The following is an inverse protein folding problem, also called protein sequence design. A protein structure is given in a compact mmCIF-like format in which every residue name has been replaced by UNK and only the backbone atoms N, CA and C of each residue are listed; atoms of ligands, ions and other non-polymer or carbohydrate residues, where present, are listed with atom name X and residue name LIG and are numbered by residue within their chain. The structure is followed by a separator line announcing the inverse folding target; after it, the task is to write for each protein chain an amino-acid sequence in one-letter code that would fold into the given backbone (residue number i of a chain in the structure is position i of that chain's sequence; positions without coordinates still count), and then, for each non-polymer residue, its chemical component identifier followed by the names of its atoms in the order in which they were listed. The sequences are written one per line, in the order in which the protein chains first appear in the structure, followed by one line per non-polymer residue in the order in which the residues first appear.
data_IF_938972672542
#
_entry.id   IF_938972672542
#
_cell.length_a   1.000
_cell.length_b   1.000
_cell.length_c   1.000
_cell.angle_alpha   90.00
_cell.angle_beta   90.00
_cell.angle_gamma   90.00
#
_symmetry.space_group_name_H-M   'P 1'
#
loop_
_entity.id
_entity.type
_entity.pdbx_description
1 polymer ?
#
# COMPACT_ATOMS: atom_id res chain seq x y z
N UNK A 1 31.75 20.27 7.00
CA UNK A 1 31.54 18.75 6.31
C UNK A 1 30.64 18.32 7.68
N UNK A 2 29.61 17.61 6.92
CA UNK A 2 28.45 17.27 8.08
C UNK A 2 28.75 16.04 8.17
N UNK A 3 28.36 15.48 9.72
CA UNK A 3 28.88 14.32 10.10
C UNK A 3 28.42 13.11 9.66
N UNK A 4 28.46 12.39 9.17
CA UNK A 4 27.89 11.26 8.43
C UNK A 4 27.89 9.76 9.57
N UNK A 5 28.39 9.82 10.43
CA UNK A 5 28.69 9.22 11.77
C UNK A 5 26.81 8.52 12.45
N UNK A 6 26.84 7.43 12.08
CA UNK A 6 25.45 6.98 12.41
C UNK A 6 24.81 7.85 13.89
N UNK A 7 25.46 7.69 14.84
CA UNK A 7 24.90 8.76 15.87
C UNK A 7 24.09 10.39 15.58
N UNK A 8 25.05 10.80 14.61
CA UNK A 8 24.99 12.03 14.08
C UNK A 8 23.38 11.90 13.04
N UNK A 9 23.57 11.01 12.56
CA UNK A 9 22.27 10.64 11.56
C UNK A 9 21.13 10.61 12.12
N UNK A 10 20.92 10.16 12.93
CA UNK A 10 19.96 9.50 14.32
C UNK A 10 19.55 10.30 14.74
N UNK A 11 20.08 11.28 15.49
CA UNK A 11 19.75 13.05 16.45
C UNK A 11 19.56 13.59 14.88
N UNK A 12 19.67 14.02 13.91
CA UNK A 12 19.38 14.52 13.02
C UNK A 12 17.87 14.30 12.79
N UNK A 13 17.75 12.84 12.43
CA UNK A 13 16.09 12.83 12.28
C UNK A 13 15.25 13.18 13.58
N UNK A 14 16.07 12.69 14.64
CA UNK A 14 15.47 13.00 15.47
C UNK A 14 15.10 14.66 16.08
N UNK A 15 15.54 14.79 15.43
CA UNK A 15 15.58 16.54 15.11
C UNK A 15 14.87 17.06 14.08
N UNK A 16 14.00 16.58 13.08
CA UNK A 16 13.19 16.27 12.47
C UNK A 16 13.77 16.54 10.89
N UNK A 17 15.04 16.51 10.97
CA UNK A 17 15.69 17.35 9.13
C UNK A 17 15.49 15.40 8.72
N UNK A 18 15.18 16.09 7.14
CA UNK A 18 15.55 15.02 6.31
C UNK A 18 16.62 14.43 6.01
N UNK A 19 16.87 13.23 5.64
CA UNK A 19 17.81 12.71 5.47
C UNK A 19 18.02 12.58 3.85
N UNK A 20 19.58 12.64 3.86
CA UNK A 20 20.22 12.14 2.61
C UNK A 20 19.93 10.54 1.75
N UNK A 21 20.28 10.43 0.80
CA UNK A 21 20.22 9.32 0.50
C UNK A 21 21.14 8.52 0.73
N UNK A 22 22.23 9.14 1.19
CA UNK A 22 23.43 8.35 1.27
C UNK A 22 23.53 8.31 2.76
N UNK A 23 22.46 9.13 3.58
CA UNK A 23 22.71 8.37 5.27
C UNK A 23 21.74 7.90 5.32
N UNK A 24 20.74 7.30 4.39
CA UNK A 24 19.62 6.39 4.65
C UNK A 24 20.23 5.09 4.15
N UNK A 25 21.36 5.08 3.00
CA UNK A 25 22.23 3.66 3.11
C UNK A 25 22.94 3.31 4.16
N UNK A 26 23.54 4.19 4.85
CA UNK A 26 24.29 3.86 6.07
C UNK A 26 23.50 3.13 7.29
N UNK A 27 21.97 3.90 7.46
CA UNK A 27 21.11 2.89 8.03
C UNK A 27 20.39 1.61 7.89
N UNK A 28 20.91 1.47 6.48
CA UNK A 28 20.70 -0.02 5.90
C UNK A 28 21.66 -0.77 5.88
N UNK A 29 22.94 -0.58 6.33
CA UNK A 29 23.76 -1.32 6.32
C UNK A 29 23.69 -2.22 6.91
N UNK A 30 24.19 -3.38 7.20
CA UNK A 30 24.52 -4.75 8.39
C UNK A 30 24.76 -4.06 9.27
N UNK A 31 24.14 -4.49 10.47
CA UNK A 31 24.20 -3.41 11.52
C UNK A 31 24.63 -4.88 13.14
N UNK A 32 25.38 -4.19 13.90
CA UNK A 32 25.35 -5.34 15.54
C UNK A 32 23.98 -5.00 15.87
N UNK A 33 23.60 -5.62 16.83
CA UNK A 33 21.62 -6.02 17.23
C UNK A 33 21.82 -4.35 17.94
N UNK A 34 22.62 -4.04 18.79
CA UNK A 34 23.18 -2.98 19.65
C UNK A 34 22.56 -1.22 18.86
N UNK A 35 23.01 -1.08 17.63
CA UNK A 35 23.20 -0.36 16.65
C UNK A 35 21.49 -0.59 15.93
N UNK A 36 21.05 -1.67 15.68
CA UNK A 36 19.61 -1.92 15.37
C UNK A 36 18.54 -1.58 16.34
N UNK A 37 19.21 -1.71 17.20
CA UNK A 37 17.76 -1.30 18.57
C UNK A 37 18.18 -0.30 18.63
N UNK A 38 19.17 1.04 18.43
CA UNK A 38 19.20 2.58 18.42
C UNK A 38 18.51 2.84 17.08
N UNK A 39 18.29 2.07 15.74
CA UNK A 39 17.53 2.86 14.89
C UNK A 39 15.98 2.26 15.66
N UNK A 40 15.77 0.94 15.80
CA UNK A 40 14.81 0.75 16.04
C UNK A 40 14.05 1.80 16.86
N UNK A 41 14.79 2.38 18.55
CA UNK A 41 14.41 3.25 19.48
C UNK A 41 13.76 4.86 18.93
N UNK A 42 14.38 5.17 17.66
CA UNK A 42 14.38 5.98 16.74
C UNK A 42 12.95 6.28 15.75
N UNK A 43 12.89 5.14 15.43
CA UNK A 43 11.50 4.66 14.23
C UNK A 43 10.61 5.27 15.63
N UNK A 44 10.11 4.33 16.60
CA UNK A 44 9.32 4.23 17.16
C UNK A 44 8.86 5.23 17.69
N UNK A 45 10.56 6.69 18.55
CA UNK A 45 10.03 7.66 19.28
C UNK A 45 9.61 8.67 18.26
N UNK A 46 9.95 8.50 16.69
CA UNK A 46 9.32 9.29 15.63
C UNK A 46 7.85 9.33 15.03
N UNK A 47 7.70 7.61 15.42
CA UNK A 47 6.43 7.18 15.22
C UNK A 47 5.24 7.98 16.47
N UNK A 48 6.14 7.77 17.62
CA UNK A 48 4.95 8.23 18.47
C UNK A 48 4.70 9.92 18.71
N UNK A 49 6.13 10.56 18.70
CA UNK A 49 6.06 12.16 18.35
C UNK A 49 5.13 12.56 17.24
N UNK A 50 4.74 11.66 16.27
CA UNK A 50 3.91 12.05 14.72
C UNK A 50 2.54 12.00 14.71
N UNK A 51 2.29 10.68 15.15
CA UNK A 51 1.15 9.85 15.40
C UNK A 51 0.78 9.99 16.77
N UNK A 52 1.34 9.50 18.05
CA UNK A 52 1.13 9.41 19.14
C UNK A 52 1.07 7.79 19.19
N UNK A 53 0.45 7.09 20.52
CA UNK A 53 -0.01 5.63 20.60
C UNK A 53 -0.90 5.01 20.26
N UNK A 54 -1.73 5.72 19.55
CA UNK A 54 -3.11 4.81 18.81
C UNK A 54 -2.73 4.10 17.85
N UNK A 55 -2.86 2.47 18.10
CA UNK A 55 -2.60 1.39 16.44
C UNK A 55 -4.06 2.11 15.73
N UNK A 56 -3.69 1.96 14.58
CA UNK A 56 -5.43 2.10 13.63
C UNK A 56 -5.34 0.90 13.18
N UNK A 57 -6.50 0.42 12.72
CA UNK A 57 -6.96 -0.59 11.58
C UNK A 57 -7.87 -0.11 10.99
N UNK A 58 -8.15 -1.05 9.76
CA UNK A 58 -9.63 -0.37 9.33
C UNK A 58 -10.72 -1.94 8.87
N UNK A 59 -11.52 -1.64 8.78
CA UNK A 59 -12.58 -3.07 8.53
C UNK A 59 -12.77 -2.91 6.95
N UNK A 60 -12.28 -3.90 6.32
CA UNK A 60 -12.04 -3.75 4.64
C UNK A 60 -12.46 -5.33 4.14
N UNK A 61 -12.82 -5.20 2.89
CA UNK A 61 -12.82 -6.20 1.86
C UNK A 61 -12.00 -6.34 0.41
N UNK A 62 -11.24 -7.23 -0.04
CA UNK A 62 -10.57 -7.01 -0.84
C UNK A 62 -11.36 -7.84 -2.21
N UNK A 63 -11.54 -7.11 -3.23
CA UNK A 63 -12.19 -7.80 -4.36
C UNK A 63 -11.27 -8.17 -5.31
N UNK A 64 -10.93 -9.05 -5.53
CA UNK A 64 -10.03 -9.45 -6.63
C UNK A 64 -11.03 -10.25 -7.62
N UNK A 65 -11.38 -8.86 -8.66
CA UNK A 65 -12.91 -9.58 -10.10
C UNK A 65 -12.48 -10.32 -10.80
N UNK A 66 -11.09 -10.17 -10.95
CA UNK A 66 -10.61 -11.35 -11.86
C UNK A 66 -9.38 -11.70 -11.87
N UNK A 67 -8.46 -12.83 -11.79
CA UNK A 67 -7.15 -13.48 -12.29
C UNK A 67 -6.52 -13.54 -13.59
N UNK A 68 -7.46 -13.10 -14.75
CA UNK A 68 -7.04 -13.53 -15.67
C UNK A 68 -5.95 -12.20 -16.08
N UNK A 69 -5.14 -12.03 -16.48
CA UNK A 69 -3.99 -11.20 -16.68
C UNK A 69 -3.47 -11.27 -17.72
N UNK A 70 -2.89 -10.26 -18.31
CA UNK A 70 -1.91 -10.19 -19.65
C UNK A 70 -0.85 -10.12 -19.11
N UNK A 71 -0.32 -9.90 -18.26
CA UNK A 71 1.24 -9.78 -17.76
C UNK A 71 1.59 -10.71 -17.40
N UNK A 72 2.78 -11.49 -17.33
CA UNK A 72 3.43 -12.39 -17.05
C UNK A 72 4.73 -12.22 -15.80
N UNK A 73 4.54 -11.29 -14.78
CA UNK A 73 4.76 -10.74 -13.71
C UNK A 73 5.84 -12.21 -13.25
N UNK A 74 7.44 -11.67 -13.06
CA UNK A 74 7.99 -13.04 -12.50
C UNK A 74 7.85 -13.32 -11.05
N UNK A 75 6.69 -12.53 -10.51
CA UNK A 75 6.69 -12.74 -8.57
C UNK A 75 5.48 -13.40 -8.50
N UNK A 76 4.61 -13.17 -9.74
CA UNK A 76 2.91 -13.01 -9.32
C UNK A 76 1.94 -14.52 -9.57
N UNK A 77 2.18 -15.19 -8.54
CA UNK A 77 1.25 -16.90 -8.25
C UNK A 77 -0.50 -16.71 -8.61
N UNK A 78 -0.99 -15.46 -8.85
CA UNK A 78 -2.10 -14.98 -9.15
C UNK A 78 -2.87 -15.53 -10.41
N UNK A 79 -2.03 -14.67 -11.33
CA UNK A 79 -2.28 -14.55 -12.86
C UNK A 79 -3.00 -15.88 -13.34
N UNK A 80 -3.42 -16.03 -14.17
CA UNK A 80 -3.85 -16.89 -15.09
C UNK A 80 -3.90 -15.93 -16.27
N UNK A 81 -3.25 -17.31 -17.62
CA UNK A 81 -4.33 -16.98 -18.96
C UNK A 81 -5.92 -17.16 -18.62
N UNK A 82 -6.37 -16.87 -19.74
CA UNK A 82 -8.26 -17.57 -19.55
C UNK A 82 -8.28 -18.71 -19.76
N UNK A 83 -7.17 -19.63 -20.62
CA UNK A 83 -8.06 -21.39 -20.78
C UNK A 83 -7.13 -22.07 -19.47
N UNK A 84 -6.58 -21.30 -18.70
CA UNK A 84 -5.58 -22.12 -18.02
C UNK A 84 -6.94 -22.57 -16.66
N UNK A 85 -6.47 -23.68 -16.29
CA UNK A 85 -7.08 -23.90 -14.99
C UNK A 85 -7.12 -23.10 -13.59
N UNK A 86 -8.68 -22.55 -13.36
CA UNK A 86 -8.38 -21.93 -11.88
C UNK A 86 -8.61 -20.15 -12.43
N UNK A 87 -8.45 -20.15 -13.72
CA UNK A 87 -9.02 -18.62 -14.23
C UNK A 87 -10.43 -18.15 -14.04
N UNK A 88 -10.74 -17.17 -13.56
CA UNK A 88 -11.94 -16.82 -13.40
C UNK A 88 -12.09 -15.44 -13.73
N UNK A 89 -12.94 -14.63 -14.00
CA UNK A 89 -13.54 -13.52 -13.89
C UNK A 89 -15.14 -12.96 -13.19
N UNK A 90 -15.05 -12.61 -12.40
CA UNK A 90 -16.42 -12.51 -11.36
C UNK A 90 -17.48 -11.59 -12.57
N UNK A 91 -18.88 -12.13 -11.86
CA UNK A 91 -19.97 -11.21 -12.80
C UNK A 91 -20.55 -10.00 -11.81
N UNK A 92 -21.09 -9.22 -11.75
CA UNK A 92 -20.95 -7.90 -11.04
C UNK A 92 -22.22 -8.50 -9.97
N UNK A 93 -23.45 -9.60 -10.07
CA UNK A 93 -24.03 -10.14 -9.18
C UNK A 93 -23.17 -10.80 -7.68
N UNK A 94 -22.62 -11.51 -8.09
CA UNK A 94 -21.03 -11.87 -7.37
C UNK A 94 -20.73 -10.71 -6.50
N UNK A 95 -20.30 -9.88 -7.36
CA UNK A 95 -19.20 -8.75 -6.52
C UNK A 95 -20.28 -8.03 -5.51
N UNK A 96 -21.45 -7.73 -6.07
CA UNK A 96 -22.11 -7.24 -4.87
C UNK A 96 -22.79 -7.93 -3.87
N UNK A 97 -22.60 -9.22 -3.66
CA UNK A 97 -22.90 -9.79 -3.05
C UNK A 97 -22.14 -10.17 -1.67
N UNK A 98 -20.59 -9.95 -2.23
CA UNK A 98 -18.95 -9.76 -1.60
C UNK A 98 -19.61 -8.49 -0.85
N UNK A 99 -19.94 -7.30 -1.52
CA UNK A 99 -19.98 -5.67 -0.56
C UNK A 99 -21.11 -5.68 0.21
N UNK A 100 -22.20 -6.48 -0.36
CA UNK A 100 -23.19 -6.50 0.95
C UNK A 100 -22.95 -7.54 2.47
N UNK A 101 -21.97 -8.93 2.10
CA UNK A 101 -21.56 -9.38 3.13
C UNK A 101 -20.60 -8.39 3.62
N UNK A 102 -19.67 -7.57 3.01
CA UNK A 102 -18.60 -6.84 4.17
C UNK A 102 -19.27 -5.58 4.54
N UNK A 103 -20.18 -4.77 3.87
CA UNK A 103 -21.03 -4.24 5.01
C UNK A 103 -21.85 -4.23 6.27
N UNK A 104 -22.52 -5.79 6.22
CA UNK A 104 -22.63 -5.99 7.02
C UNK A 104 -22.00 -6.82 8.15
N UNK A 105 -21.15 -6.80 8.06
CA UNK A 105 -19.41 -7.61 8.63
C UNK A 105 -19.31 -5.61 9.24
N UNK A 106 -19.57 -4.67 8.73
CA UNK A 106 -19.37 -3.72 9.39
C UNK A 106 -17.77 -2.67 8.44
N UNK A 107 -17.79 -2.99 7.11
CA UNK A 107 -16.66 -2.73 6.41
C UNK A 107 -16.91 -1.10 5.70
N UNK A 108 -16.07 -0.48 6.37
CA UNK A 108 -15.78 1.20 5.69
C UNK A 108 -14.99 1.48 4.53
N UNK A 109 -14.33 0.24 3.98
CA UNK A 109 -13.74 0.15 2.99
C UNK A 109 -14.01 -1.16 2.44
N UNK A 110 -13.51 -0.74 0.47
CA UNK A 110 -13.83 -1.94 -0.34
C UNK A 110 -12.57 -2.02 -0.86
N UNK A 111 -11.40 -2.63 -1.04
CA UNK A 111 -10.19 -2.87 -1.84
C UNK A 111 -10.72 -3.60 -3.05
N UNK A 112 -10.44 -3.21 -4.26
CA UNK A 112 -10.16 -3.68 -5.62
C UNK A 112 -9.39 -3.95 -6.12
N UNK A 113 -8.88 -5.02 -6.74
CA UNK A 113 -7.45 -5.03 -7.63
C UNK A 113 -7.69 -6.53 -8.53
N UNK A 114 -7.40 -6.36 -9.61
CA UNK A 114 -7.66 -7.92 -10.30
C UNK A 114 -6.39 -7.73 -11.76
N UNK A 115 -6.62 -8.68 -12.39
CA UNK A 115 -5.98 -8.86 -13.34
C UNK A 115 -6.23 -8.08 -14.51
N UNK A 116 -5.79 -7.53 -15.51
CA UNK A 116 -5.45 -6.71 -16.36
C UNK A 116 -6.04 -7.90 -17.77
N UNK A 117 -7.09 -7.99 -17.63
CA UNK A 117 -8.17 -8.65 -18.13
C UNK A 117 -8.93 -7.62 -19.84
N UNK A 118 -8.01 -8.67 -21.36
CA UNK A 118 -8.29 -7.85 -22.62
C UNK A 118 -9.85 -7.90 -22.82
N UNK A 119 -10.48 -9.09 -22.36
CA UNK A 119 -12.25 -9.05 -22.82
C UNK A 119 -12.76 -8.32 -21.91
N UNK A 120 -12.27 -7.43 -20.28
CA UNK A 120 -13.08 -6.58 -19.33
C UNK A 120 -13.58 -5.65 -20.25
N UNK A 121 -14.60 -5.85 -20.91
CA UNK A 121 -15.14 -4.39 -21.92
C UNK A 121 -16.68 -4.75 -21.77
N UNK A 122 -17.65 -3.47 -21.99
CA UNK A 122 -18.81 -3.05 -22.38
C UNK A 122 -18.60 -2.51 -23.66
N UNK A 123 -19.59 -2.84 -24.48
CA UNK A 123 -19.69 -2.41 -25.85
C UNK A 123 -18.01 -1.82 -26.78
N UNK A 124 -17.44 -2.87 -26.70
CA UNK A 124 -15.89 -2.68 -26.83
C UNK A 124 -15.04 -1.82 -25.94
N UNK A 125 -15.17 -1.11 -24.61
CA UNK A 125 -14.68 -0.03 -23.94
C UNK A 125 -14.33 -1.02 -22.79
N UNK A 126 -12.97 -0.83 -22.33
CA UNK A 126 -12.44 -1.09 -20.82
C UNK A 126 -12.78 -0.07 -19.87
N UNK A 127 -12.99 1.22 -20.06
CA UNK A 127 -13.36 1.76 -19.09
C UNK A 127 -14.96 2.00 -18.93
N UNK A 128 -15.78 1.62 -19.49
CA UNK A 128 -16.90 1.52 -19.40
C UNK A 128 -17.47 0.65 -18.64
N UNK A 129 -16.39 -1.02 -18.82
CA UNK A 129 -16.25 -2.04 -17.55
C UNK A 129 -16.00 -1.63 -16.36
N UNK A 130 -14.96 -0.94 -16.03
CA UNK A 130 -14.29 -0.30 -15.05
C UNK A 130 -15.54 0.54 -14.23
N UNK A 131 -15.95 1.29 -15.05
CA UNK A 131 -17.45 2.62 -14.39
C UNK A 131 -18.31 1.48 -14.03
N UNK A 132 -18.84 0.43 -14.58
CA UNK A 132 -19.48 -0.25 -13.86
C UNK A 132 -19.11 -1.23 -12.69
N UNK A 133 -18.25 -1.60 -12.82
CA UNK A 133 -17.57 -2.10 -11.44
C UNK A 133 -17.73 -1.46 -10.20
N UNK A 134 -17.38 0.38 -10.19
CA UNK A 134 -17.68 0.47 -9.53
C UNK A 134 -18.81 1.62 -9.09
N UNK A 135 -19.97 1.86 -9.89
CA UNK A 135 -21.45 1.90 -9.77
C UNK A 135 -22.18 0.81 -9.34
N UNK A 136 -22.01 -0.64 -9.10
CA UNK A 136 -22.26 -1.55 -8.90
C UNK A 136 -21.89 -1.84 -7.58
N UNK A 137 -21.01 -1.23 -6.78
CA UNK A 137 -20.89 -0.70 -5.27
C UNK A 137 -21.17 0.82 -5.05
N UNK A 138 -21.07 1.83 -5.42
CA UNK A 138 -21.33 2.72 -5.21
C UNK A 138 -22.94 3.17 -5.20
N UNK A 139 -23.77 2.94 -6.09
CA UNK A 139 -25.25 2.80 -6.34
C UNK A 139 -25.71 2.52 -4.79
N UNK A 140 -25.57 1.42 -4.28
CA UNK A 140 -26.61 1.07 -3.20
C UNK A 140 -25.67 1.42 -2.00
N UNK A 141 -24.40 1.68 -2.24
CA UNK A 141 -23.49 2.04 -0.69
C UNK A 141 -22.66 3.17 -1.11
N UNK A 142 -23.66 4.76 -1.28
CA UNK A 142 -22.91 5.44 -1.72
C UNK A 142 -21.49 6.05 -0.78
N UNK A 143 -21.38 6.13 0.40
CA UNK A 143 -20.94 6.23 1.92
C UNK A 143 -19.50 4.82 1.50
N UNK A 144 -19.96 3.87 1.20
CA UNK A 144 -18.41 3.06 1.16
C UNK A 144 -17.23 3.03 0.26
N UNK A 145 -16.16 3.55 0.69
CA UNK A 145 -15.05 3.78 -0.18
C UNK A 145 -14.66 2.73 -0.50
N UNK A 146 -14.18 3.05 -2.19
CA UNK A 146 -13.71 2.18 -3.08
C UNK A 146 -12.54 2.50 -3.55
N UNK A 147 -11.52 2.01 -2.42
CA UNK A 147 -10.21 1.90 -3.12
C UNK A 147 -9.47 1.07 -4.08
N UNK A 148 -9.41 1.72 -5.15
CA UNK A 148 -9.62 1.34 -6.73
C UNK A 148 -8.93 2.32 -7.87
N UNK A 149 -8.34 1.67 -8.56
CA UNK A 149 -7.74 0.94 -8.86
C UNK A 149 -6.02 0.78 -8.97
N UNK A 150 -5.08 0.24 -9.24
CA UNK A 150 -3.54 0.73 -9.39
C UNK A 150 -3.18 1.39 -10.76
N UNK A 151 -2.15 1.89 -10.48
CA UNK A 151 -1.42 3.00 -11.70
C UNK A 151 -1.53 1.84 -12.43
N UNK A 152 -1.09 0.64 -12.61
CA UNK A 152 -1.12 -0.31 -14.01
C UNK A 152 -2.04 -0.55 -14.57
N UNK A 153 -3.69 -0.90 -13.74
CA UNK A 153 -5.00 -0.89 -14.13
C UNK A 153 -5.18 0.62 -15.03
N UNK A 154 -4.52 1.79 -14.30
CA UNK A 154 -5.70 3.20 -14.98
C UNK A 154 -4.33 3.08 -16.57
N UNK A 155 -3.19 2.74 -16.59
CA UNK A 155 -2.43 2.87 -17.43
C UNK A 155 -3.32 1.42 -18.73
N UNK A 156 -3.36 0.28 -18.47
CA UNK A 156 -3.92 -0.68 -18.80
C UNK A 156 -5.55 0.28 -19.72
N UNK A 157 -6.21 0.44 -18.75
CA UNK A 157 -7.88 0.99 -19.29
C UNK A 157 -7.07 2.08 -20.63
N UNK A 158 -6.26 3.12 -20.47
CA UNK A 158 -6.03 3.98 -21.41
C UNK A 158 -5.10 3.68 -22.34
N UNK A 159 -4.43 2.37 -22.15
CA UNK A 159 -3.95 2.11 -23.56
C UNK A 159 -5.19 1.59 -24.68
N UNK A 160 -6.04 0.37 -23.72
CA UNK A 160 -7.12 -0.15 -24.62
C UNK A 160 -8.16 0.43 -25.76
N UNK A 161 -8.46 2.11 -24.47
CA UNK A 161 -9.31 2.76 -25.36
C UNK A 161 -8.93 3.98 -25.57
N UNK A 162 -7.73 4.29 -25.66
CA UNK A 162 -6.62 5.62 -26.27
C UNK A 162 -7.01 6.54 -25.63
N UNK A 163 -6.88 6.29 -24.54
CA UNK A 163 -7.37 8.38 -23.76
C UNK A 163 -6.15 8.26 -23.03
N UNK A 164 -6.06 9.36 -22.47
CA UNK A 164 -5.40 9.76 -21.84
C UNK A 164 -5.26 9.46 -19.71
N UNK A 165 -4.56 9.48 -19.26
CA UNK A 165 -4.58 8.71 -17.75
C UNK A 165 -5.13 9.92 -17.33
N UNK A 166 -5.32 11.14 -17.42
CA UNK A 166 -6.03 12.03 -16.73
C UNK A 166 -7.60 11.61 -17.01
N UNK A 167 -7.76 11.30 -18.09
CA UNK A 167 -9.25 10.81 -18.89
C UNK A 167 -9.96 9.79 -17.83
N UNK A 168 -9.16 9.00 -17.82
CA UNK A 168 -9.40 7.78 -17.36
C UNK A 168 -9.68 8.12 -15.56
N UNK A 169 -8.66 8.51 -14.99
CA UNK A 169 -8.88 9.44 -13.58
C UNK A 169 -9.72 10.05 -13.26
N UNK A 170 -10.09 11.25 -13.90
CA UNK A 170 -11.29 11.84 -13.85
C UNK A 170 -12.57 11.05 -13.67
N UNK A 171 -12.83 10.14 -15.10
CA UNK A 171 -13.67 9.55 -15.08
C UNK A 171 -14.10 7.86 -13.85
N UNK A 172 -13.08 7.89 -13.56
CA UNK A 172 -13.34 6.99 -12.01
C UNK A 172 -13.48 7.48 -10.99
N UNK A 173 -12.79 8.47 -10.62
CA UNK A 173 -13.34 9.59 -9.62
C UNK A 173 -15.18 10.22 -9.81
N UNK A 174 -15.61 10.25 -10.67
CA UNK A 174 -16.67 10.43 -11.23
C UNK A 174 -17.78 9.59 -10.93
N UNK A 175 -17.16 8.57 -11.08
CA UNK A 175 -18.01 7.13 -11.22
C UNK A 175 -18.22 6.79 -9.56
N UNK A 176 -16.95 7.34 -8.77
CA UNK A 176 -17.00 7.50 -6.84
C UNK A 176 -15.72 6.49 -6.64
N UNK A 177 -14.60 6.10 -7.66
CA UNK A 177 -13.33 6.09 -6.77
C UNK A 177 -12.85 7.16 -6.07
N UNK A 178 -12.82 6.50 -4.75
CA UNK A 178 -12.26 7.53 -3.72
C UNK A 178 -10.89 7.59 -3.16
N UNK A 179 -10.25 6.93 -3.70
CA UNK A 179 -8.85 6.86 -3.44
C UNK A 179 -7.76 5.21 -4.53
N UNK A 180 -6.54 5.15 -4.76
CA UNK A 180 -6.20 4.47 -5.53
C UNK A 180 -4.98 3.49 -5.03
N UNK A 181 -4.86 2.61 -4.55
CA UNK A 181 -4.15 1.59 -4.24
C UNK A 181 -2.32 1.87 -4.80
N UNK A 182 -1.62 2.26 -4.28
CA UNK A 182 -0.18 2.02 -4.75
C UNK A 182 0.63 0.73 -4.98
N UNK A 183 -0.25 -0.09 -5.11
CA UNK A 183 0.20 -1.18 -5.64
C UNK A 183 0.84 -0.87 -7.38
N UNK A 184 1.45 -2.01 -8.02
CA UNK A 184 2.02 -1.95 -8.93
C UNK A 184 3.83 -1.10 -8.93
N UNK A 185 3.80 -0.57 -7.66
CA UNK A 185 5.06 0.55 -8.13
C UNK A 185 6.02 -0.41 -7.29
N UNK A 186 6.33 -1.75 -6.96
CA UNK A 186 6.94 -3.03 -6.82
C UNK A 186 7.81 -2.22 -5.57
N UNK A 187 9.78 -1.84 -6.77
CA UNK A 187 10.04 -1.43 -6.78
C UNK A 187 10.28 -0.23 -7.71
N UNK A 188 10.66 1.14 -8.04
CA UNK A 188 10.58 2.06 -8.49
C UNK A 188 12.08 2.00 -9.19
N UNK A 189 12.54 1.46 -9.55
CA UNK A 189 13.88 1.04 -10.53
C UNK A 189 13.59 0.49 -11.31
N UNK A 190 13.88 0.81 -12.68
CA UNK A 190 13.83 0.29 -14.19
C UNK A 190 14.81 -0.69 -14.28
N UNK A 191 15.92 -1.12 -13.65
CA UNK A 191 16.52 -1.90 -13.62
C UNK A 191 16.26 -3.57 -13.05
N UNK A 192 15.40 -2.92 -11.32
CA UNK A 192 14.54 -3.92 -10.70
C UNK A 192 13.72 -4.53 -11.67
N UNK A 193 12.64 -3.77 -12.30
CA UNK A 193 11.28 -3.78 -12.48
C UNK A 193 12.07 -4.88 -14.26
N UNK A 194 13.08 -4.39 -14.65
CA UNK A 194 12.84 -5.31 -15.86
C UNK A 194 13.30 -7.05 -16.12
N UNK A 195 13.86 -7.17 -14.21
CA UNK A 195 13.79 -8.62 -14.01
C UNK A 195 13.04 -9.40 -13.00
N UNK A 196 12.52 -8.49 -12.72
CA UNK A 196 10.72 -9.01 -12.13
C UNK A 196 9.36 -8.93 -12.47
N UNK A 197 9.20 -7.62 -13.23
CA UNK A 197 8.01 -7.86 -14.13
C UNK A 197 8.01 -6.63 -15.34
N UNK A 198 8.78 -7.04 -16.05
CA UNK A 198 9.51 -6.60 -17.39
C UNK A 198 8.13 -5.82 -18.36
N UNK A 199 6.80 -6.13 -18.22
CA UNK A 199 5.54 -6.13 -18.98
C UNK A 199 4.73 -4.85 -18.11
N UNK A 200 5.23 -4.57 -16.86
CA UNK A 200 5.06 -4.01 -16.15
C UNK A 200 4.98 -2.13 -16.71
N UNK A 201 4.88 -0.91 -16.28
CA UNK A 201 5.10 -0.10 -16.50
C UNK A 201 6.45 0.44 -15.98
N UNK A 202 7.23 1.17 -16.68
CA UNK A 202 7.92 1.76 -15.80
C UNK A 202 7.99 2.59 -14.41
N UNK A 203 8.86 3.03 -13.93
CA UNK A 203 8.54 4.13 -12.93
C UNK A 203 8.30 5.62 -12.78
N UNK A 204 8.53 5.91 -14.04
CA UNK A 204 8.18 7.17 -14.44
C UNK A 204 6.61 7.62 -14.60
N UNK A 205 6.50 6.66 -15.82
CA UNK A 205 4.63 6.64 -15.16
C UNK A 205 4.42 5.88 -14.32
N UNK A 206 4.48 4.88 -13.80
CA UNK A 206 3.74 5.07 -12.03
C UNK A 206 3.92 6.30 -11.83
N UNK A 207 4.99 7.07 -11.17
CA UNK A 207 4.95 8.32 -10.88
C UNK A 207 4.15 9.32 -11.23
N UNK A 208 4.24 9.50 -12.33
CA UNK A 208 2.90 10.42 -13.33
C UNK A 208 2.02 9.97 -13.20
N UNK A 209 1.07 9.13 -13.37
CA UNK A 209 -0.18 8.68 -12.96
C UNK A 209 -0.64 8.79 -11.71
N UNK A 210 0.28 8.71 -10.14
CA UNK A 210 0.06 9.07 -8.62
C UNK A 210 0.25 10.53 -8.80
N UNK A 211 1.06 10.89 -9.18
CA UNK A 211 1.36 13.02 -9.62
C UNK A 211 -0.44 13.27 -9.88
N UNK A 212 -1.14 12.67 -11.23
CA UNK A 212 -2.03 13.04 -11.73
C UNK A 212 -3.19 12.94 -10.75
N UNK A 213 -3.37 11.58 -10.29
CA UNK A 213 -4.42 11.02 -9.39
C UNK A 213 -4.45 12.19 -8.36
N UNK A 214 -3.34 12.51 -7.56
CA UNK A 214 -2.99 13.62 -6.60
C UNK A 214 -3.90 15.01 -6.77
N UNK A 215 -3.57 15.79 -8.43
CA UNK A 215 -3.91 16.92 -8.75
C UNK A 215 -5.42 16.97 -9.21
N UNK A 216 -5.81 15.18 -9.54
CA UNK A 216 -7.40 15.16 -9.24
C UNK A 216 -7.88 15.73 -8.01
N UNK A 217 -7.51 14.86 -6.78
CA UNK A 217 -8.18 15.20 -5.44
C UNK A 217 -8.26 13.68 -5.29
N UNK A 218 -7.92 12.93 -6.23
CA UNK A 218 -7.42 11.32 -5.45
C UNK A 218 -6.53 10.67 -4.56
N UNK A 219 -6.73 10.57 -3.67
CA UNK A 219 -5.03 10.17 -2.59
C UNK A 219 -4.76 8.72 -3.29
N UNK A 220 -3.88 8.59 -2.76
CA UNK A 220 -3.11 7.19 -3.25
C UNK A 220 -2.25 6.36 -1.61
N UNK A 221 -2.23 5.17 -1.87
CA UNK A 221 -1.19 4.96 -0.62
C UNK A 221 0.14 4.68 -1.40
N UNK A 222 0.95 3.50 -0.86
CA UNK A 222 2.42 3.55 -1.57
C UNK A 222 3.03 2.37 -1.18
N UNK A 223 3.70 1.49 -1.66
CA UNK A 223 3.76 0.65 -1.34
C UNK A 223 5.69 -0.22 -2.17
N UNK A 224 6.30 -0.40 -1.42
CA UNK A 224 7.50 -0.96 -1.78
C UNK A 224 7.37 -2.71 -1.72
N UNK A 225 7.50 -3.47 -2.62
CA UNK A 225 8.27 -4.82 -2.86
C UNK A 225 9.28 -5.19 -2.31
N UNK A 226 10.19 -5.80 -1.20
CA UNK A 226 11.19 -5.99 -0.49
C UNK A 226 11.75 -7.22 -0.04
N UNK A 227 12.98 -7.80 -0.21
CA UNK A 227 13.25 -9.12 -0.05
C UNK A 227 13.81 -10.03 -1.38
N UNK A 228 13.51 -9.60 -2.49
CA UNK A 228 13.56 -10.38 -3.63
C UNK A 228 15.09 -10.10 -4.85
N UNK A 229 15.09 -9.38 -5.44
CA UNK A 229 16.52 -9.18 -6.36
C UNK A 229 17.21 -7.45 -5.87
N UNK A 230 16.33 -6.48 -5.52
CA UNK A 230 16.66 -5.50 -4.90
C UNK A 230 17.83 -5.41 -3.84
N UNK A 231 18.66 -4.35 -4.17
CA UNK A 231 19.91 -4.21 -3.23
C UNK A 231 19.22 -2.61 -2.45
N UNK A 232 20.10 -2.30 -1.05
CA UNK A 232 19.87 -1.07 0.13
C UNK A 232 19.47 -0.01 -1.16
N UNK A 233 20.35 0.05 -1.99
CA UNK A 233 20.32 1.28 -2.90
C UNK A 233 19.32 1.16 -3.27
N UNK A 234 18.78 0.32 -4.02
CA UNK A 234 17.09 0.39 -4.58
C UNK A 234 15.93 0.42 -4.12
N UNK A 235 15.99 0.33 -1.98
CA UNK A 235 15.24 0.39 -1.46
C UNK A 235 15.25 1.69 -0.68
N UNK A 236 16.72 2.50 -0.97
CA UNK A 236 16.59 3.63 -0.56
C UNK A 236 15.76 4.81 -1.67
N UNK A 237 16.22 4.45 -3.35
CA UNK A 237 16.04 5.27 -4.49
C UNK A 237 14.41 5.23 -4.36
N UNK A 238 13.52 3.89 -4.49
CA UNK A 238 12.83 4.06 -4.15
C UNK A 238 11.80 4.88 -3.22
N UNK A 239 12.42 4.69 -1.69
CA UNK A 239 11.56 5.67 -1.01
C UNK A 239 12.04 7.36 -1.32
N UNK A 240 13.35 7.57 -1.31
CA UNK A 240 13.73 8.76 -2.11
C UNK A 240 12.76 9.36 -3.52
N UNK A 241 11.79 8.79 -4.11
CA UNK A 241 11.02 8.56 -5.19
C UNK A 241 9.43 9.24 -4.77
N UNK A 242 9.24 8.37 -3.39
CA UNK A 242 7.99 8.64 -3.08
C UNK A 242 7.78 9.77 -2.01
N UNK A 243 9.17 10.35 -1.58
CA UNK A 243 9.56 11.13 -0.77
C UNK A 243 9.08 12.57 -1.75
N UNK A 244 9.48 12.73 -2.76
CA UNK A 244 9.58 13.63 -3.79
C UNK A 244 8.87 13.80 -4.43
N UNK A 245 7.91 12.51 -4.16
CA UNK A 245 6.53 12.47 -4.88
C UNK A 245 5.62 13.87 -4.04
N UNK A 246 5.56 12.99 -2.88
CA UNK A 246 4.80 13.90 -1.66
C UNK A 246 4.85 15.12 -1.40
N UNK A 247 6.69 15.53 -1.46
CA UNK A 247 7.20 16.74 -1.92
C UNK A 247 6.34 17.96 -2.74
N UNK A 248 6.34 17.34 -4.07
CA UNK A 248 5.93 17.76 -5.01
C UNK A 248 4.66 18.19 -4.97
N UNK A 249 3.64 17.45 -4.32
CA UNK A 249 1.98 17.42 -4.48
C UNK A 249 1.67 18.19 -2.74
N UNK A 250 2.30 18.60 -1.51
CA UNK A 250 2.56 19.69 -0.56
C UNK A 250 2.73 21.32 -1.04
N UNK A 251 4.21 20.82 -2.37
CA UNK A 251 4.81 22.37 -2.65
C UNK A 251 3.77 22.92 -3.37
N UNK A 252 2.72 22.14 -4.10
CA UNK A 252 2.06 22.45 -5.35
C UNK A 252 0.38 22.84 -4.83
N UNK A 253 0.65 22.69 -3.11
CA UNK A 253 -0.76 22.53 -2.84
C UNK A 253 -1.87 21.57 -3.80
N UNK A 254 -1.66 20.18 -4.27
CA UNK A 254 -2.87 19.10 -4.48
C UNK A 254 -3.65 19.59 -3.90
N UNK A 255 -4.67 18.55 -4.03
CA UNK A 255 -6.19 18.53 -3.36
C UNK A 255 -5.83 16.73 -2.53
N UNK A 256 -4.88 16.15 -3.01
CA UNK A 256 -4.71 14.69 -2.59
C UNK A 256 -3.23 14.71 -2.45
N UNK A 257 -2.65 13.38 -1.57
CA UNK A 257 -1.75 13.12 -1.18
C UNK A 257 -1.55 11.62 -1.01
N UNK A 258 0.36 11.18 -0.80
CA UNK A 258 -0.14 9.94 -0.61
C UNK A 258 -0.42 9.88 1.20
N UNK A 259 -1.44 8.81 1.55
CA UNK A 259 -1.88 8.50 2.60
C UNK A 259 -1.19 7.27 3.63
N UNK A 260 -0.45 6.73 2.90
CA UNK A 260 0.16 5.74 3.93
C UNK A 260 1.59 5.21 2.73
N UNK A 261 2.15 4.35 3.75
CA UNK A 261 3.81 3.59 3.41
C UNK A 261 3.13 1.95 3.90
N UNK A 262 3.20 1.41 2.83
CA UNK A 262 2.72 -0.11 3.48
C UNK A 262 4.18 -1.20 2.54
N UNK A 263 5.18 -1.85 3.44
CA UNK A 263 6.03 -3.18 3.42
C UNK A 263 5.46 -4.26 3.41
N UNK A 264 5.88 -4.52 2.00
CA UNK A 264 5.55 -5.89 1.40
C UNK A 264 6.19 -6.46 1.17
N UNK A 265 7.11 -7.38 2.38
CA UNK A 265 8.28 -8.23 1.79
C UNK A 265 7.63 -9.50 1.10
N UNK A 266 8.71 -9.94 0.19
CA UNK A 266 8.61 -10.97 -0.99
C UNK A 266 8.04 -11.92 -0.50
N UNK A 267 7.48 -12.84 -1.17
CA UNK A 267 6.77 -14.28 -0.91
C UNK A 267 7.21 -15.07 -1.58
N UNK A 268 7.87 -16.05 -1.82
CA UNK A 268 8.70 -16.54 -2.95
C UNK A 268 8.11 -18.15 -3.21
N UNK A 269 7.58 -18.87 -2.10
CA UNK A 269 7.04 -20.14 -2.44
C UNK A 269 6.49 -20.75 -3.73
N UNK A 270 5.67 -20.12 -3.97
CA UNK A 270 4.97 -20.13 -5.51
C UNK A 270 5.49 -19.30 -6.52
N UNK A 271 6.44 -18.27 -6.62
CA UNK A 271 7.09 -17.35 -7.08
C UNK A 271 7.63 -18.61 -8.62
N UNK A 272 7.51 -17.92 -9.57
CA UNK A 272 8.15 -18.48 -10.83
C UNK A 272 9.68 -18.99 -11.00
N UNK A 273 10.39 -20.48 -11.24
CA UNK A 273 11.19 -20.85 -10.43
C UNK A 273 12.48 -20.17 -11.30
N UNK A 274 12.82 -19.44 -12.39
CA UNK A 274 13.73 -18.19 -12.12
C UNK A 274 13.66 -17.74 -11.48
N UNK A 275 13.02 -16.73 -11.12
CA UNK A 275 13.04 -15.69 -9.94
C UNK A 275 13.44 -16.72 -8.82
N UNK A 276 12.53 -17.70 -8.19
CA UNK A 276 12.37 -18.49 -6.73
C UNK A 276 14.04 -18.70 -6.21
N UNK A 277 15.24 -19.37 -7.47
CA UNK A 277 16.20 -19.98 -7.94
C UNK A 277 17.54 -18.15 -7.26
N UNK A 278 16.75 -17.30 -8.05
CA UNK A 278 17.62 -15.97 -8.06
C UNK A 278 17.49 -15.64 -6.54
N UNK A 279 16.41 -15.60 -6.12
CA UNK A 279 16.04 -15.08 -4.70
C UNK A 279 16.61 -15.89 -3.91
N UNK A 280 16.55 -17.43 -3.32
CA UNK A 280 16.82 -18.37 -2.52
C UNK A 280 16.10 -18.34 -1.39
N UNK A 281 15.28 -18.27 -1.06
CA UNK A 281 13.79 -17.94 -0.27
C UNK A 281 12.71 -18.16 -0.49
N UNK A 282 12.11 -18.83 0.18
CA UNK A 282 10.40 -18.77 -0.31
C UNK A 282 9.55 -17.82 1.07
N UNK A 283 10.18 -17.22 2.04
CA UNK A 283 9.14 -16.75 2.75
C UNK A 283 10.49 -15.67 3.41
N UNK A 284 9.53 -14.75 3.96
CA UNK A 284 10.04 -13.37 4.14
C UNK A 284 11.24 -13.73 5.87
N UNK A 285 11.98 -12.92 5.35
CA UNK A 285 13.14 -12.75 6.75
C UNK A 285 12.46 -11.58 7.72
N UNK A 286 11.82 -11.90 8.74
CA UNK A 286 11.74 -11.12 9.66
C UNK A 286 12.46 -9.78 10.19
N UNK A 287 13.70 -10.07 10.73
CA UNK A 287 14.77 -8.88 10.90
C UNK A 287 14.67 -8.12 9.75
N UNK A 288 14.96 -8.46 8.61
CA UNK A 288 15.30 -7.53 7.41
C UNK A 288 14.39 -6.71 7.25
N UNK A 289 12.93 -7.25 7.33
CA UNK A 289 11.41 -6.93 7.32
C UNK A 289 11.57 -5.33 8.39
N UNK A 290 11.93 -5.70 9.59
CA UNK A 290 11.45 -5.00 10.61
C UNK A 290 12.30 -4.18 10.28
N UNK A 291 13.85 -4.08 10.41
CA UNK A 291 14.85 -2.83 9.67
C UNK A 291 14.44 -2.08 8.59
N UNK A 292 14.11 -2.39 7.51
CA UNK A 292 14.05 -1.79 6.85
C UNK A 292 11.87 -0.91 6.92
N UNK A 293 11.49 -1.48 7.92
CA UNK A 293 10.45 -0.88 8.22
C UNK A 293 10.56 0.77 8.68
N UNK A 294 11.99 0.24 10.19
CA UNK A 294 12.49 1.10 10.78
C UNK A 294 13.25 2.54 9.89
N UNK A 295 14.12 2.39 9.22
CA UNK A 295 14.44 3.34 8.52
C UNK A 295 13.50 3.87 6.87
N UNK A 296 12.66 2.92 7.02
CA UNK A 296 11.45 3.62 5.91
C UNK A 296 10.38 4.70 6.97
N UNK A 297 10.10 4.27 8.38
CA UNK A 297 10.10 5.59 9.11
C UNK A 297 10.96 6.33 9.03
N UNK A 298 12.00 6.23 9.35
CA UNK A 298 12.85 7.12 9.74
C UNK A 298 13.03 8.24 8.25
N UNK A 299 13.35 7.99 7.49
CA UNK A 299 13.23 8.38 5.96
C UNK A 299 12.13 9.18 5.19
N UNK A 300 10.86 8.33 5.70
CA UNK A 300 9.44 9.04 5.30
C UNK A 300 8.86 9.87 6.01
N UNK A 301 8.87 9.31 7.38
CA UNK A 301 8.08 10.08 8.62
C UNK A 301 7.51 11.48 8.51
N UNK A 302 8.40 12.19 7.78
CA UNK A 302 8.14 13.77 8.23
C UNK A 302 7.05 13.96 7.04
N UNK A 303 6.86 13.25 5.96
CA UNK A 303 6.20 13.04 4.61
C UNK A 303 4.86 12.12 4.94
N UNK A 304 5.31 10.89 5.18
CA UNK A 304 4.38 10.39 4.78
C UNK A 304 4.16 9.45 6.23
N UNK A 305 3.40 10.18 7.27
CA UNK A 305 2.97 9.81 8.50
C UNK A 305 2.68 8.69 9.13
N UNK A 306 2.01 7.89 7.84
CA UNK A 306 1.75 6.11 8.33
C UNK A 306 2.37 5.45 8.00
N UNK A 307 2.56 4.19 8.56
CA UNK A 307 3.16 3.13 8.39
C UNK A 307 2.89 1.89 8.54
N UNK A 308 2.29 0.84 7.92
CA UNK A 308 1.77 -0.34 7.92
C UNK A 308 2.50 -1.59 7.38
N UNK A 309 2.84 -2.16 8.50
CA UNK A 309 3.07 -3.77 8.14
C UNK A 309 2.23 -4.68 7.31
N UNK A 310 2.40 -5.51 6.32
CA UNK A 310 1.88 -7.04 5.99
C UNK A 310 1.52 -7.91 7.10
N UNK A 311 0.95 -8.05 7.73
CA UNK A 311 0.41 -9.22 8.78
C UNK A 311 -0.01 -10.41 7.42
N UNK A 312 -0.56 -10.33 6.16
CA UNK A 312 -0.68 -11.77 5.14
C UNK A 312 0.55 -11.57 5.05
N UNK A 313 1.63 -11.04 4.73
CA UNK A 313 3.23 -11.93 5.12
C UNK A 313 4.09 -11.81 5.68
N UNK A 314 3.73 -11.17 6.80
CA UNK A 314 4.85 -11.96 8.45
C UNK A 314 4.11 -12.11 8.91
N UNK A 315 2.49 -12.61 9.13
CA UNK A 315 1.90 -12.87 10.18
C UNK A 315 1.14 -12.20 11.18
N UNK A 316 0.36 -12.13 11.47
CA UNK A 316 -0.01 -10.90 12.70
C UNK A 316 1.25 -10.91 13.69
N UNK A 317 2.15 -12.21 13.97
CA UNK A 317 2.81 -11.78 15.18
C UNK A 317 3.92 -10.81 14.73
N UNK A 318 4.24 -11.04 13.29
CA UNK A 318 5.73 -10.21 13.26
C UNK A 318 4.82 -8.94 12.88
N UNK A 319 3.36 -8.70 12.22
CA UNK A 319 3.01 -7.21 11.89
C UNK A 319 2.78 -6.57 13.08
N UNK A 320 2.44 -7.26 14.30
CA UNK A 320 2.32 -6.85 15.24
C UNK A 320 3.42 -6.23 15.89
N UNK A 321 5.20 -7.21 15.57
CA UNK A 321 6.00 -6.47 16.78
C UNK A 321 6.90 -5.28 15.37
N UNK A 322 6.34 -5.29 14.66
CA UNK A 322 6.58 -4.27 13.78
C UNK A 322 6.15 -2.93 14.09
N UNK A 323 5.47 -2.85 15.08
CA UNK A 323 4.38 -1.65 16.03
C UNK A 323 5.37 -1.21 16.66
N UNK A 324 6.27 -2.06 16.92
CA UNK A 324 7.59 -1.42 17.84
C UNK A 324 9.25 -0.79 17.07
N UNK A 325 8.72 -1.13 15.80
CA UNK A 325 9.59 -0.75 14.23
C UNK A 325 9.05 0.39 13.68
N UNK A 326 8.00 1.29 14.07
CA UNK A 326 8.07 2.69 13.82
C UNK A 326 6.49 2.63 13.06
N UNK A 327 5.62 1.30 12.75
CA UNK A 327 4.43 1.15 12.41
C UNK A 327 2.93 1.73 13.27
N UNK A 328 2.38 2.63 12.68
CA UNK A 328 0.86 3.01 13.25
C UNK A 328 -0.13 2.36 13.00
N UNK A 329 -0.04 1.41 12.24
CA UNK A 329 -1.70 0.72 11.80
C UNK A 329 -1.17 -0.37 11.44
N UNK A 330 -2.17 -1.65 11.60
CA UNK A 330 -1.95 -3.50 11.34
C UNK A 330 -3.03 -3.40 10.27
N UNK A 331 -3.40 -2.73 9.59
CA UNK A 331 -3.67 -2.59 8.35
C UNK A 331 -5.47 -2.96 8.31
N UNK A 332 -6.14 -3.62 7.59
CA UNK A 332 -6.71 -3.86 7.34
C UNK A 332 -7.96 -5.38 7.93
N UNK A 333 -8.89 -5.85 7.51
CA UNK A 333 -9.50 -7.28 7.90
C UNK A 333 -9.41 -8.17 7.01
N UNK A 334 -9.04 -7.60 5.70
CA UNK A 334 -8.97 -8.20 4.39
C UNK A 334 -10.10 -9.05 3.84
N UNK A 335 -10.97 -9.63 4.64
CA UNK A 335 -12.17 -10.40 4.61
C UNK A 335 -11.94 -11.84 3.62
N UNK A 336 -10.71 -11.53 2.47
CA UNK A 336 -11.03 -12.23 1.36
C UNK A 336 -9.46 -12.16 0.66
N UNK A 337 -8.07 -11.92 1.16
CA UNK A 337 -7.22 -12.05 0.54
C UNK A 337 -6.48 -12.90 -0.22
N UNK A 338 -5.95 -12.69 -1.66
CA UNK A 338 -5.89 -14.07 -2.13
C UNK A 338 -4.94 -13.91 -2.92
N UNK A 339 -4.59 -12.82 -3.75
CA UNK A 339 -3.00 -12.87 -4.16
C UNK A 339 -1.83 -12.96 -3.23
N UNK A 340 -1.83 -12.91 -2.15
CA UNK A 340 -0.86 -13.28 -1.60
C UNK A 340 -0.42 -14.67 -0.85
N UNK A 341 -1.71 -14.80 -0.53
CA UNK A 341 -2.04 -16.45 0.18
C UNK A 341 -1.53 -17.33 -1.41
N UNK A 342 -2.20 -17.00 -2.64
CA UNK A 342 -1.64 -17.93 -3.44
C UNK A 342 -0.08 -17.95 -3.95
N UNK A 343 0.68 -17.39 -3.88
CA UNK A 343 2.02 -17.08 -3.49
C UNK A 343 2.85 -17.85 -2.34
N UNK A 344 1.97 -17.93 -1.71
CA UNK A 344 2.69 -18.99 -0.48
C UNK A 344 2.72 -18.38 0.99
N UNK A 345 1.54 -16.93 0.88
CA UNK A 345 2.14 -16.42 2.01
C UNK A 345 1.12 -17.24 3.50
N UNK A 346 1.80 -17.40 4.84
CA UNK A 346 1.08 -18.00 5.98
C UNK A 346 0.54 -16.98 6.74
N UNK A 347 0.10 -15.77 6.26
CA UNK A 347 -0.59 -14.63 7.46
C UNK A 347 -2.00 -15.34 7.40
N UNK A 348 -3.09 -15.91 6.21
CA UNK A 348 -4.23 -16.24 5.98
C UNK A 348 -4.65 -15.47 5.29
N UNK A 349 -6.01 -15.58 5.08
CA UNK A 349 -7.15 -14.28 3.75
C UNK A 349 -7.45 -13.09 4.56
N UNK A 350 -7.85 -13.67 6.10
CA UNK A 350 -8.95 -12.40 6.95
C UNK A 350 -8.72 -12.57 7.96
N UNK A 351 -8.05 -11.22 8.94
CA UNK A 351 -8.55 -11.12 10.59
C UNK A 351 -9.50 -10.72 10.94
N UNK A 352 -10.05 -11.19 11.95
CA UNK A 352 -10.93 -10.68 12.99
C UNK A 352 -10.97 -9.05 13.31
N UNK A 353 -12.14 -8.39 13.64
CA UNK A 353 -11.56 -6.83 14.64
C UNK A 353 -10.70 -7.59 15.91
N UNK A 354 -11.56 -8.31 16.74
CA UNK A 354 -10.87 -8.85 17.77
C UNK A 354 -9.91 -9.40 17.82
N UNK A 355 -9.55 -10.16 16.57
CA UNK A 355 -7.86 -10.43 16.22
C UNK A 355 -6.82 -8.96 16.37
N UNK A 356 -7.05 -8.53 15.39
CA UNK A 356 -6.28 -7.02 15.45
C UNK A 356 -6.57 -6.56 16.43
N UNK A 357 -7.64 -6.41 17.22
CA UNK A 357 -7.81 -5.24 18.67
C UNK A 357 -6.62 -6.35 19.78
N UNK A 358 -6.96 -7.80 19.90
CA UNK A 358 -6.09 -9.02 20.45
C UNK A 358 -4.18 -8.71 20.23
N UNK A 359 -4.16 -8.36 19.35
CA UNK A 359 -2.57 -8.21 18.95
C UNK A 359 -1.92 -6.59 19.23
N UNK A 360 -3.19 -5.60 19.02
CA UNK A 360 -2.69 -4.54 19.02
C UNK A 360 -2.52 -4.30 20.76
N UNK A 361 -3.13 -5.17 21.50
CA UNK A 361 -3.15 -4.91 22.79
C UNK A 361 -2.08 -5.55 24.10
N UNK A 362 -1.36 -6.75 23.07
CA UNK A 362 0.05 -6.96 23.55
C UNK A 362 0.87 -6.25 23.54
N UNK A 363 0.94 -4.72 23.11
CA UNK A 363 2.04 -4.10 22.77
C UNK A 363 1.12 -2.82 23.72
N UNK A 364 0.31 -2.85 24.58
CA UNK A 364 -0.17 -2.33 25.61
C UNK A 364 -0.47 -0.85 25.22
N UNK A 365 -0.70 -0.69 23.61
CA UNK A 365 -1.39 0.89 22.82
C UNK A 365 -2.73 0.28 22.81
N UNK A 366 -3.25 1.58 22.58
CA UNK A 366 -5.06 1.64 22.42
C UNK A 366 -5.29 1.46 20.68
N UNK A 367 -6.32 0.87 20.32
CA UNK A 367 -6.43 -0.06 19.05
C UNK A 367 -7.80 0.93 18.73
N UNK A 368 -7.82 1.77 17.47
CA UNK A 368 -8.66 2.67 16.94
C UNK A 368 -9.22 2.19 15.63
N UNK A 369 -10.70 1.70 15.33
CA UNK A 369 -10.38 1.48 13.85
C UNK A 369 -11.04 2.63 12.68
N UNK A 370 -10.53 2.76 11.65
CA UNK A 370 -9.92 4.02 10.91
C UNK A 370 -10.31 4.24 9.71
N UNK A 371 -11.62 5.61 9.29
CA UNK A 371 -11.65 4.82 7.42
C UNK A 371 -10.39 5.02 6.58
N UNK A 372 -10.52 4.77 5.38
CA UNK A 372 -9.39 4.61 4.27
C UNK A 372 -8.44 6.02 4.67
N UNK A 373 -8.91 7.02 4.92
CA UNK A 373 -8.27 8.42 4.77
C UNK A 373 -7.64 8.75 6.64
N UNK A 374 -7.61 7.75 7.16
CA UNK A 374 -7.42 7.76 8.75
C UNK A 374 -8.07 8.75 9.30
N UNK A 375 -9.33 9.38 9.34
CA UNK A 375 -10.22 9.81 10.35
C UNK A 375 -10.49 8.96 10.94
N UNK A 376 -10.83 8.53 12.56
CA UNK A 376 -11.53 7.72 13.33
C UNK A 376 -12.99 7.25 13.17
N UNK A 377 -13.17 5.80 13.09
CA UNK A 377 -14.37 5.79 13.50
C UNK A 377 -15.20 5.62 14.73
N UNK A 378 -16.01 7.01 14.63
CA UNK A 378 -16.71 7.03 16.10
C UNK A 378 -18.09 5.68 16.18
N UNK A 379 -18.09 5.16 17.19
CA UNK A 379 -19.26 4.49 17.81
C UNK A 379 -20.52 5.67 17.18
N UNK A 380 -21.60 4.83 16.96
CA UNK A 380 -22.56 5.86 16.39
C UNK A 380 -23.17 5.81 17.72
N UNK A 381 -23.23 7.09 18.37
CA UNK A 381 -23.89 7.87 19.51
C UNK A 381 -24.39 8.88 19.08
N UNK A 382 -25.66 9.64 17.76
CA UNK A 382 -26.03 11.00 18.40
C UNK A 382 -25.47 11.59 16.75
N UNK A 383 -26.02 11.97 16.11
CA UNK A 383 -26.02 12.90 14.94
C UNK A 383 -24.81 13.91 15.11
N UNK A 384 -24.01 13.99 14.27
CA UNK A 384 -22.74 15.18 13.69
C UNK A 384 -22.10 14.73 12.74
N UNK A 385 -22.49 15.82 11.42
CA UNK A 385 -22.12 15.65 10.47
C UNK A 385 -20.37 15.71 10.15
N UNK A 386 -19.83 14.96 9.46
CA UNK A 386 -18.43 15.28 9.29
C UNK A 386 -17.65 16.53 8.85
N UNK A 387 -17.39 17.22 10.01
CA UNK A 387 -16.70 18.68 9.54
C UNK A 387 -15.46 17.94 8.59
N UNK A 388 -15.30 18.28 7.73
CA UNK A 388 -14.28 18.16 6.52
C UNK A 388 -13.02 19.06 7.43
N UNK A 389 -12.26 18.31 7.97
CA UNK A 389 -10.97 18.29 8.39
C UNK A 389 -9.93 18.48 7.18
N UNK A 390 -9.43 19.86 7.11
CA UNK A 390 -8.73 20.76 6.37
C UNK A 390 -7.43 19.63 6.94
N UNK A 391 -6.51 19.41 5.87
CA UNK A 391 -5.27 18.68 6.71
C UNK A 391 -4.19 19.73 6.73
N UNK A 392 -4.61 20.80 7.23
CA UNK A 392 -3.53 21.87 7.85
C UNK A 392 -3.04 21.74 9.10
N UNK A 393 -2.16 20.98 9.34
CA UNK A 393 -1.18 20.91 10.46
C UNK A 393 0.05 21.35 9.98
N UNK A 394 0.38 22.62 10.41
CA UNK A 394 1.25 23.88 10.62
C UNK A 394 2.87 23.05 10.29
N UNK A 395 3.36 23.12 9.04
CA UNK A 395 5.21 23.86 8.99
C UNK A 395 5.34 25.16 9.27
N UNK A 396 5.25 25.73 10.28
CA UNK A 396 5.74 27.16 10.95
C UNK A 396 6.07 26.93 12.36
N UNK A 397 7.73 26.81 12.28
CA UNK A 397 8.62 27.08 13.38
C UNK A 397 10.06 26.87 13.12
#
# INVERSE_FOLDING_TARGET
MVDTSLPAILDRALAGADLTPEEGLVLLQPHPPMVLEAIRRVADGLRQHQVGDTVTYVVNRNINYTNICEQHCGFCAFRRDADQPGAYWLDFGPILEKVSDAVQRGATEICMQGGLNPEAKIQGRSLDYYLRLVRTIKDPYPDLHVHAFSPQEVQFIAREDHLSYEDVLRALGEAGVDSLPGTAAEVLDDQVRRVLCPEKINSATWLEIVSLAHRLGLPTTSTLLSGHVETPEHQIHHLDQLRQLQQRAVQADYPARISEFILLPFVGQQAPLPLRRRVGRDQPVLAEALHLTAVARIYLGNWIVNHQPSWVKLGLAGATTALDWGCNDLGGTLMEEHITTMAGAQGGTAMTVADLRRAIATRQRPAQQRHTLYSPVTACGGDTAPARQSLNHRLTA
#
